data_IF_824025189904
#
_entry.id   IF_824025189904
#
_cell.length_a   1.000
_cell.length_b   1.000
_cell.length_c   1.000
_cell.angle_alpha   90.00
_cell.angle_beta   90.00
_cell.angle_gamma   90.00
#
_symmetry.space_group_name_H-M   'P 1'
#
loop_
_entity.id
_entity.type
_entity.pdbx_description
1 polymer ?
#
# COMPACT_ATOMS: atom_id res chain seq x y z
N UNK A 1 -0.83 12.29 -14.33
CA UNK A 1 0.33 11.38 -14.05
C UNK A 1 0.68 11.69 -12.59
N UNK A 2 0.80 11.39 -12.12
CA UNK A 2 1.98 12.39 -10.29
C UNK A 2 3.08 11.28 -10.16
N UNK A 3 3.78 11.90 -10.71
CA UNK A 3 5.92 11.77 -10.76
C UNK A 3 5.92 11.33 -9.58
N UNK A 4 5.14 11.63 -8.16
CA UNK A 4 6.23 11.78 -7.05
C UNK A 4 6.30 10.82 -6.01
N UNK A 5 5.56 9.34 -6.45
CA UNK A 5 5.52 8.43 -6.05
C UNK A 5 6.73 7.71 -6.37
N UNK A 6 7.11 8.03 -7.85
CA UNK A 6 8.21 7.20 -7.98
C UNK A 6 9.61 7.64 -7.25
N UNK A 7 10.09 8.26 -7.09
CA UNK A 7 11.44 8.39 -5.90
C UNK A 7 11.52 7.43 -4.99
N UNK A 8 10.38 8.07 -4.51
CA UNK A 8 10.22 6.86 -2.76
C UNK A 8 10.51 5.62 -3.43
N UNK A 9 9.61 4.76 -4.10
CA UNK A 9 9.36 3.31 -5.13
C UNK A 9 10.87 3.32 -5.29
N UNK A 10 11.62 4.06 -5.98
CA UNK A 10 13.02 3.82 -6.78
C UNK A 10 14.01 3.45 -5.80
N UNK A 11 14.16 4.06 -4.58
CA UNK A 11 14.75 4.21 -3.34
C UNK A 11 14.46 2.61 -2.46
N UNK A 12 13.20 2.98 -2.57
CA UNK A 12 12.90 1.25 -2.04
C UNK A 12 13.08 0.38 -2.54
N UNK A 13 13.15 0.33 -3.75
CA UNK A 13 13.86 -0.59 -4.69
C UNK A 13 15.34 -1.24 -4.47
N UNK A 14 16.08 -0.11 -4.32
CA UNK A 14 16.66 -0.17 -4.61
C UNK A 14 17.77 -0.64 -3.29
N UNK A 15 17.12 -0.38 -2.12
CA UNK A 15 17.41 -1.10 -1.04
C UNK A 15 17.16 -2.49 -0.95
N UNK A 16 16.14 -2.33 -1.36
CA UNK A 16 15.44 -3.89 -1.72
C UNK A 16 16.51 -5.01 -2.28
N UNK A 17 17.16 -4.54 -3.48
CA UNK A 17 18.28 -5.18 -3.85
C UNK A 17 19.51 -4.82 -3.18
N UNK A 18 19.87 -4.10 -2.74
CA UNK A 18 20.77 -3.87 -1.40
C UNK A 18 20.89 -5.10 -0.91
N UNK A 19 19.56 -4.91 -0.26
CA UNK A 19 19.24 -6.03 1.02
C UNK A 19 19.32 -7.54 0.11
N UNK A 20 19.37 -8.06 -0.87
CA UNK A 20 19.07 -9.02 -1.28
C UNK A 20 20.46 -9.59 -1.47
N UNK A 21 21.57 -8.44 -1.89
CA UNK A 21 22.83 -8.85 -2.17
C UNK A 21 23.56 -8.83 -0.66
N UNK A 22 23.26 -7.83 0.15
CA UNK A 22 23.88 -8.01 1.52
C UNK A 22 23.66 -9.64 2.10
N UNK A 23 22.33 -9.92 1.40
CA UNK A 23 22.12 -11.45 2.49
C UNK A 23 23.06 -12.74 1.47
N UNK A 24 23.65 -12.38 0.40
CA UNK A 24 24.90 -13.39 0.02
C UNK A 24 25.60 -13.13 0.60
N UNK A 25 26.09 -12.44 1.08
CA UNK A 25 27.30 -12.08 2.26
C UNK A 25 27.29 -12.05 3.58
N UNK A 26 25.89 -12.44 4.09
CA UNK A 26 25.74 -12.75 5.10
C UNK A 26 26.16 -13.74 6.46
N UNK A 27 27.29 -14.32 5.34
CA UNK A 27 28.04 -15.37 6.10
C UNK A 27 29.66 -14.27 6.82
N UNK A 28 29.77 -13.02 5.70
CA UNK A 28 30.95 -12.67 6.68
C UNK A 28 30.36 -11.26 6.96
N UNK A 29 29.56 -10.32 6.59
CA UNK A 29 28.97 -9.43 7.49
C UNK A 29 27.75 -9.70 8.47
N UNK A 30 27.10 -10.91 8.38
CA UNK A 30 25.88 -11.12 10.15
C UNK A 30 24.60 -10.36 8.77
N UNK A 31 23.75 -10.85 9.77
CA UNK A 31 21.87 -10.21 9.49
C UNK A 31 22.16 -8.64 9.67
N UNK A 32 22.55 -8.07 10.78
CA UNK A 32 22.50 -6.52 10.49
C UNK A 32 22.35 -5.62 9.49
N UNK A 33 23.30 -5.66 8.33
CA UNK A 33 23.01 -5.13 7.35
C UNK A 33 21.42 -5.18 6.36
N UNK A 34 21.64 -6.39 6.63
CA UNK A 34 20.06 -6.99 6.02
C UNK A 34 19.14 -6.72 6.39
N UNK A 35 18.87 -6.11 7.90
CA UNK A 35 17.79 -6.26 8.18
C UNK A 35 17.51 -4.19 8.12
N UNK A 36 18.84 -3.68 8.35
CA UNK A 36 19.20 -2.09 8.68
C UNK A 36 18.30 -1.73 6.80
N UNK A 37 18.91 -2.64 5.97
CA UNK A 37 18.44 -2.33 4.74
C UNK A 37 16.52 -2.75 4.77
N UNK A 38 16.50 -3.30 5.05
CA UNK A 38 14.99 -3.90 4.77
C UNK A 38 14.19 -2.99 5.44
N UNK A 39 14.70 -2.49 6.75
CA UNK A 39 14.18 -1.33 7.50
C UNK A 39 13.69 0.07 6.25
N UNK A 40 14.83 0.40 5.87
CA UNK A 40 14.63 1.23 4.38
C UNK A 40 13.58 0.89 3.98
N UNK A 41 14.02 -0.16 2.95
CA UNK A 41 12.96 -0.77 2.31
C UNK A 41 11.09 -0.53 2.82
N UNK A 42 11.13 -1.03 4.10
CA UNK A 42 9.72 -0.82 4.45
C UNK A 42 9.19 0.72 4.83
N UNK A 43 9.75 1.53 5.28
CA UNK A 43 9.76 3.55 5.55
C UNK A 43 9.68 3.81 3.90
N UNK A 44 10.89 3.62 3.06
CA UNK A 44 10.37 4.13 1.43
C UNK A 44 9.12 3.62 0.69
N UNK A 45 8.81 2.27 1.50
CA UNK A 45 7.67 1.72 0.05
C UNK A 45 6.66 2.41 0.77
N UNK A 46 6.04 2.60 2.62
CA UNK A 46 5.41 3.39 3.07
C UNK A 46 4.96 4.53 2.64
N UNK A 47 5.90 5.50 2.66
CA UNK A 47 6.16 7.11 1.86
C UNK A 47 5.54 6.90 0.39
N UNK A 48 6.45 5.78 -0.31
CA UNK A 48 5.66 6.23 -2.16
C UNK A 48 4.32 5.19 -1.97
N UNK A 49 4.12 4.65 -1.43
CA UNK A 49 2.29 4.07 -0.90
C UNK A 49 1.51 5.05 -0.66
N UNK A 50 1.99 6.03 -0.11
CA UNK A 50 1.23 7.10 1.20
C UNK A 50 1.01 7.94 0.35
N UNK A 51 2.50 8.27 -1.00
CA UNK A 51 2.11 9.62 -1.98
C UNK A 51 1.25 9.07 -3.23
N UNK A 52 1.28 7.39 -3.31
CA UNK A 52 0.66 7.03 -4.05
C UNK A 52 -1.12 7.50 -4.16
N UNK A 53 -1.43 7.68 -2.87
CA UNK A 53 -2.52 7.56 -2.36
C UNK A 53 -3.29 9.13 -3.03
N UNK A 54 -2.25 10.14 -3.38
CA UNK A 54 -3.11 11.65 -3.28
C UNK A 54 -2.62 11.80 -4.83
N UNK A 55 -2.67 10.39 -5.67
CA UNK A 55 -3.38 10.57 -6.53
C UNK A 55 -4.91 10.94 -6.75
N UNK A 56 -5.14 11.07 -7.96
CA UNK A 56 -6.67 11.24 -8.36
C UNK A 56 -7.62 10.39 -8.20
N UNK A 57 -8.46 9.68 -7.37
CA UNK A 57 -9.22 8.29 -7.50
C UNK A 57 -10.47 8.76 -8.30
N UNK A 58 -10.77 9.52 -8.96
CA UNK A 58 -11.71 9.72 -9.99
C UNK A 58 -11.55 8.57 -11.19
N UNK A 59 -10.14 8.74 -11.66
CA UNK A 59 -9.19 7.76 -13.01
C UNK A 59 -8.95 7.14 -12.67
N UNK A 60 -9.76 5.26 -12.82
CA UNK A 60 -9.23 4.33 -12.97
C UNK A 60 -8.61 3.77 -14.00
N UNK A 61 -7.47 4.08 -14.03
CA UNK A 61 -6.34 3.88 -15.47
C UNK A 61 -6.94 2.77 -15.98
N UNK A 62 -7.19 1.40 -15.42
CA UNK A 62 -6.93 0.10 -16.08
C UNK A 62 -7.89 -0.51 -15.59
N UNK A 63 -8.72 -1.55 -16.67
CA UNK A 63 -9.73 -1.86 -17.35
C UNK A 63 -10.62 -2.88 -15.79
N UNK A 64 -9.23 -3.91 -15.69
CA UNK A 64 -9.25 -4.29 -14.90
C UNK A 64 -9.75 -3.96 -13.21
N UNK A 65 -9.24 -2.70 -12.77
CA UNK A 65 -9.41 -2.19 -11.23
C UNK A 65 -10.70 -1.63 -11.59
N UNK A 66 -11.27 -1.27 -12.39
CA UNK A 66 -12.42 -0.53 -12.76
C UNK A 66 -13.91 -1.76 -12.55
N UNK A 67 -13.21 -2.87 -12.99
CA UNK A 67 -13.72 -4.23 -12.73
C UNK A 67 -14.53 -4.44 -11.74
N UNK A 68 -13.20 -4.09 -10.70
CA UNK A 68 -13.12 -4.91 -9.41
C UNK A 68 -13.82 -3.89 -8.35
N UNK A 69 -14.03 -2.46 -8.64
CA UNK A 69 -14.59 -1.34 -8.12
C UNK A 69 -16.18 -1.55 -8.72
N UNK A 70 -16.38 -1.35 -9.79
CA UNK A 70 -17.57 -1.54 -10.40
C UNK A 70 -18.38 -2.94 -9.66
N UNK A 71 -17.99 -3.69 -8.75
CA UNK A 71 -18.85 -4.66 -8.13
C UNK A 71 -18.85 -4.92 -7.23
N UNK A 72 -20.13 -4.56 -6.34
CA UNK A 72 -20.11 -4.44 -5.03
C UNK A 72 -19.68 -5.78 -3.96
N UNK A 73 -19.53 -6.81 -4.22
CA UNK A 73 -19.29 -7.66 -3.74
C UNK A 73 -17.13 -7.81 -4.14
N UNK A 74 -16.95 -7.79 -4.81
CA UNK A 74 -15.40 -7.48 -4.92
C UNK A 74 -14.90 -6.23 -4.63
N UNK A 75 -15.40 -4.90 -4.86
CA UNK A 75 -15.07 -3.92 -4.00
C UNK A 75 -15.26 -3.91 -2.85
N UNK A 76 -15.98 -4.53 -1.97
CA UNK A 76 -16.30 -4.57 -0.16
C UNK A 76 -15.11 -6.31 -0.01
N UNK A 77 -14.43 -7.14 -0.67
CA UNK A 77 -13.32 -8.23 -0.71
C UNK A 77 -12.25 -7.71 -0.24
N UNK A 78 -11.81 -6.44 -1.39
CA UNK A 78 -10.84 -5.95 -1.82
C UNK A 78 -10.26 -4.72 -0.51
N UNK A 79 -11.44 -4.11 0.06
CA UNK A 79 -11.47 -3.26 0.97
C UNK A 79 -11.23 -3.76 2.36
N UNK A 80 -11.62 -5.33 2.50
CA UNK A 80 -11.49 -5.99 3.84
C UNK A 80 -9.89 -6.42 3.82
N UNK A 81 -9.45 -7.15 2.58
CA UNK A 81 -8.19 -7.03 2.24
C UNK A 81 -7.26 -5.88 2.34
N UNK A 82 -7.44 -5.10 2.13
CA UNK A 82 -6.34 -4.12 2.33
C UNK A 82 -6.20 -3.32 3.68
N UNK A 83 -8.32 -3.34 4.37
CA UNK A 83 -7.23 -3.41 5.82
C UNK A 83 -7.10 -3.98 6.51
N UNK A 84 -7.20 -5.27 6.39
CA UNK A 84 -6.62 -6.42 6.78
C UNK A 84 -4.94 -6.26 7.23
N UNK A 85 -4.49 -5.62 5.87
CA UNK A 85 -2.95 -5.59 5.54
C UNK A 85 -2.37 -4.58 6.06
N UNK A 86 -3.52 -3.18 6.25
CA UNK A 86 -3.43 -1.85 7.00
C UNK A 86 -2.45 -2.17 8.08
N UNK A 87 -3.95 -2.90 8.86
CA UNK A 87 -4.17 -2.74 10.23
C UNK A 87 -3.08 -4.14 10.82
N UNK A 88 -2.87 -5.48 9.78
CA UNK A 88 -2.27 -6.06 10.15
C UNK A 88 -0.70 -5.53 10.26
N UNK A 89 -0.07 -4.63 9.53
CA UNK A 89 1.27 -4.16 9.39
C UNK A 89 1.39 -3.56 10.99
N UNK A 90 0.18 -2.46 11.00
CA UNK A 90 0.38 -1.57 12.13
C UNK A 90 0.12 -1.96 13.74
N UNK A 91 -0.29 -3.39 13.71
CA UNK A 91 -0.25 -4.21 14.86
C UNK A 91 0.62 -4.66 15.21
N UNK A 92 1.11 -5.46 13.89
CA UNK A 92 2.29 -6.15 14.27
C UNK A 92 3.34 -5.46 14.36
N UNK A 93 3.62 -4.16 13.32
CA UNK A 93 4.99 -3.12 13.94
C UNK A 93 4.52 -2.99 15.40
N UNK A 94 3.51 -2.25 15.95
CA UNK A 94 3.30 -2.21 17.18
C UNK A 94 3.79 -3.23 18.24
N UNK A 95 3.35 -4.27 18.16
CA UNK A 95 3.42 -5.05 19.16
C UNK A 95 5.00 -5.47 18.73
N UNK A 96 5.56 -5.85 17.98
CA UNK A 96 6.69 -6.09 17.86
C UNK A 96 7.84 -5.11 18.13
N UNK A 97 7.39 -3.52 18.14
CA UNK A 97 8.08 -2.79 19.01
C UNK A 97 8.42 -2.68 20.26
N UNK A 98 7.52 -3.07 21.14
CA UNK A 98 7.06 -3.59 22.52
C UNK A 98 7.50 -4.22 22.96
N UNK A 99 7.70 -5.57 22.11
CA UNK A 99 7.93 -6.51 22.73
C UNK A 99 9.68 -6.80 21.99
N UNK A 100 10.38 -6.07 21.63
CA UNK A 100 11.47 -5.43 21.06
C UNK A 100 12.70 -5.82 21.81
N UNK A 101 13.43 -6.52 22.53
CA UNK A 101 14.67 -6.71 23.29
C UNK A 101 15.90 -6.10 22.14
N UNK A 102 15.84 -6.18 21.09
CA UNK A 102 17.08 -5.58 20.03
C UNK A 102 16.76 -4.18 19.41
N UNK A 103 17.63 -3.33 18.98
CA UNK A 103 17.55 -2.57 18.44
C UNK A 103 17.02 -2.74 17.09
N UNK A 104 17.64 -3.77 16.24
CA UNK A 104 16.77 -4.41 14.86
C UNK A 104 15.56 -4.60 14.83
N UNK A 105 15.21 -5.54 15.87
CA UNK A 105 13.65 -5.45 15.77
C UNK A 105 12.80 -4.83 15.87
N UNK A 106 13.40 -3.29 17.06
CA UNK A 106 13.01 -2.59 17.12
C UNK A 106 12.61 -1.46 15.56
N UNK A 107 13.87 -1.20 14.92
CA UNK A 107 13.88 -0.98 13.70
C UNK A 107 12.87 -1.43 12.64
N UNK A 108 13.20 -2.43 12.31
CA UNK A 108 12.06 -3.30 11.71
C UNK A 108 10.54 -2.90 11.93
N UNK A 109 10.56 -3.36 13.53
CA UNK A 109 8.83 -2.63 13.84
C UNK A 109 8.37 -1.30 13.60
N UNK A 110 9.17 -0.49 13.51
CA UNK A 110 8.67 0.92 13.17
C UNK A 110 9.09 1.37 11.87
N UNK A 111 9.60 0.52 11.08
CA UNK A 111 9.51 0.18 9.49
C UNK A 111 8.14 -0.29 8.90
N UNK A 112 7.94 -1.58 9.28
CA UNK A 112 6.22 -2.20 9.59
C UNK A 112 5.32 -1.15 9.90
N UNK A 113 5.26 -0.48 10.92
CA UNK A 113 4.09 0.81 11.55
C UNK A 113 4.56 1.80 10.05
N UNK A 114 5.55 2.06 9.67
CA UNK A 114 5.36 3.50 8.47
C UNK A 114 5.10 2.68 7.13
N UNK A 115 5.43 1.61 7.06
CA UNK A 115 4.96 0.89 6.00
C UNK A 115 2.93 1.00 6.09
N UNK A 116 2.79 0.42 6.94
CA UNK A 116 1.13 0.46 7.75
C UNK A 116 0.72 1.93 7.41
N UNK A 117 1.23 2.86 8.12
CA UNK A 117 0.76 4.28 7.72
C UNK A 117 0.64 4.87 5.97
N UNK A 118 1.56 4.41 5.57
CA UNK A 118 1.27 4.64 3.87
C UNK A 118 0.03 3.64 3.53
N UNK A 119 -0.27 2.38 3.82
CA UNK A 119 -1.38 2.12 3.42
C UNK A 119 -2.27 2.33 3.63
N UNK A 120 -2.53 2.81 5.07
CA UNK A 120 -3.99 3.84 5.69
C UNK A 120 -4.32 5.18 4.26
N UNK A 121 -2.92 5.65 4.13
CA UNK A 121 -3.67 6.62 2.53
C UNK A 121 -4.55 6.04 1.50
N UNK A 122 -3.44 5.12 0.86
CA UNK A 122 -4.26 3.83 0.24
C UNK A 122 -5.67 3.46 0.65
N UNK A 123 -5.61 3.11 1.64
CA UNK A 123 -7.56 2.65 2.02
C UNK A 123 -8.14 3.53 1.86
N UNK A 124 -7.96 5.01 2.45
CA UNK A 124 -8.52 6.20 1.58
C UNK A 124 -9.20 6.25 0.73
N UNK A 125 -8.39 6.27 0.18
CA UNK A 125 -8.22 6.53 -1.86
C UNK A 125 -9.17 5.37 -2.34
N UNK A 126 -8.45 3.92 -2.21
CA UNK A 126 -9.47 2.98 -2.15
C UNK A 126 -11.60 3.06 -2.06
N UNK A 127 -11.43 3.15 -0.51
CA UNK A 127 -12.92 4.03 -0.14
C UNK A 127 -13.58 4.86 -1.24
N UNK A 128 -12.85 5.91 -1.53
CA UNK A 128 -13.37 6.99 -2.32
C UNK A 128 -13.30 6.63 -3.64
N UNK A 129 -12.52 5.41 -3.94
CA UNK A 129 -12.91 5.12 -5.63
C UNK A 129 -14.35 4.29 -5.83
N UNK A 130 -13.92 3.40 -4.27
CA UNK A 130 -15.20 2.24 -4.35
C UNK A 130 -16.75 3.28 -4.48
N UNK A 131 -16.32 4.52 -3.73
CA UNK A 131 -18.22 5.03 -3.84
C UNK A 131 -18.26 5.79 -4.86
N UNK A 132 -16.81 6.31 -5.59
CA UNK A 132 -17.55 6.71 -7.29
C UNK A 132 -17.64 5.79 -8.01
N UNK A 133 -17.53 4.85 -8.22
CA UNK A 133 -17.31 3.77 -9.09
C UNK A 133 -18.47 2.60 -8.91
N UNK A 134 -19.33 2.45 -8.01
CA UNK A 134 -20.71 1.57 -7.66
C UNK A 134 -21.46 2.35 -8.42
N UNK A 135 -21.63 1.53 -9.24
CA UNK A 135 -23.06 0.88 -10.10
C UNK A 135 -24.27 1.30 -9.57
N UNK A 136 -24.18 0.73 -8.05
CA UNK A 136 -25.50 0.20 -7.38
C UNK A 136 -26.29 1.94 -7.15
N UNK A 137 -25.76 3.08 -7.14
CA UNK A 137 -25.65 4.46 -7.03
C UNK A 137 -25.77 5.24 -7.74
N UNK A 138 -25.48 4.53 -8.97
CA UNK A 138 -25.89 5.56 -10.39
C UNK A 138 -27.58 5.59 -10.52
N UNK A 139 -27.59 7.12 -11.15
CA UNK A 139 -28.69 6.84 -11.19
C UNK A 139 -29.01 6.13 -12.76
N UNK A 140 -29.96 5.00 -12.50
CA UNK A 140 -30.45 4.57 -14.15
C UNK A 140 -30.87 5.79 -14.52
N UNK A 141 -30.22 6.41 -16.05
CA UNK A 141 -30.64 7.27 -17.02
C UNK A 141 -31.02 6.38 -18.18
N UNK A 142 -32.60 6.29 -17.55
CA UNK A 142 -33.92 5.64 -18.16
C UNK A 142 -33.58 6.55 -19.45
N UNK A 143 -32.94 5.71 -20.53
CA UNK A 143 -32.86 6.14 -21.88
C UNK A 143 -34.69 6.48 -22.00
N UNK A 144 -34.62 7.83 -22.36
CA UNK A 144 -36.08 8.37 -22.89
C UNK A 144 -36.01 8.38 -23.74
N UNK A 145 -36.05 6.84 -24.46
CA UNK A 145 -36.04 6.76 -26.11
C UNK A 145 -37.58 7.73 -26.62
N UNK A 146 -37.05 8.30 -27.30
CA UNK A 146 -38.14 8.76 -28.41
C UNK A 146 -39.73 8.53 -28.33
N UNK A 147 -40.27 9.77 -27.60
CA UNK A 147 -41.75 10.11 -28.16
C UNK A 147 -41.38 10.90 -29.37
N UNK A 148 -41.80 10.19 -30.66
CA UNK A 148 -41.70 10.26 -31.80
C UNK A 148 -43.39 10.59 -31.57
#
# INVERSE_FOLDING_TARGET
MNYLQYPALLVATAYAAKSGWSSSLVKSTGWSPVFDDLNYVLLYAGIGVGLASLQDPTKTQNEISRRVWQDPGKGRWMLILLSTYTLGAMVIGLVGAYMADTTVVNQLSLGLVALGLGFVGLLKTAIEMREHHRLDKQPTTTSDRSQA
#
